data_IF_715954052174
#
_entry.id   IF_715954052174
#
_cell.length_a   1.000
_cell.length_b   1.000
_cell.length_c   1.000
_cell.angle_alpha   90.00
_cell.angle_beta   90.00
_cell.angle_gamma   90.00
#
_symmetry.space_group_name_H-M   'P 1'
#
loop_
_entity.id
_entity.type
_entity.pdbx_description
1 polymer ?
#
# COMPACT_ATOMS: atom_id res chain seq x y z
N UNK A 1 -13.37 -2.23 5.35
CA UNK A 1 -14.05 -2.64 3.86
C UNK A 1 -13.57 -1.42 2.94
N UNK A 2 -12.94 -1.58 2.06
CA UNK A 2 -12.69 -0.43 1.57
C UNK A 2 -13.06 -1.08 -0.05
N UNK A 3 -14.04 -0.68 -0.97
CA UNK A 3 -14.40 -0.98 -2.60
C UNK A 3 -14.09 -0.01 -3.52
N UNK A 4 -13.30 -0.33 -4.69
CA UNK A 4 -12.88 0.94 -6.19
C UNK A 4 -13.46 0.35 -7.03
N UNK A 5 -14.52 0.78 -7.49
CA UNK A 5 -15.59 0.11 -8.64
C UNK A 5 -14.23 0.67 -9.82
N UNK A 6 -14.10 -0.08 -10.73
CA UNK A 6 -13.37 0.47 -11.89
C UNK A 6 -14.72 -0.24 -13.22
N UNK A 7 -14.49 -0.19 -14.50
CA UNK A 7 -15.34 -0.88 -15.59
C UNK A 7 -15.21 -1.94 -15.42
N UNK A 8 -14.27 -2.89 -15.61
CA UNK A 8 -13.72 -4.01 -16.01
C UNK A 8 -13.64 -5.04 -14.42
N UNK A 9 -13.71 -4.12 -13.63
CA UNK A 9 -13.90 -5.19 -12.02
C UNK A 9 -13.86 -4.19 -10.97
N UNK A 10 -14.66 -4.99 -9.97
CA UNK A 10 -14.87 -4.34 -8.43
C UNK A 10 -13.30 -4.93 -7.71
N UNK A 11 -12.75 -3.49 -6.64
CA UNK A 11 -11.78 -4.13 -5.99
C UNK A 11 -12.18 -4.19 -4.81
N UNK A 12 -11.94 -5.09 -3.75
CA UNK A 12 -12.25 -5.35 -2.64
C UNK A 12 -11.13 -5.43 -1.45
N UNK A 13 -10.84 -4.08 -1.07
CA UNK A 13 -9.45 -3.91 0.08
C UNK A 13 -9.72 -3.98 1.41
N UNK A 14 -9.01 -4.66 1.95
CA UNK A 14 -8.74 -4.13 3.53
C UNK A 14 -7.96 -3.67 4.16
N UNK A 15 -8.01 -3.28 5.35
CA UNK A 15 -7.43 -1.77 5.75
C UNK A 15 -5.52 -2.52 6.43
N UNK A 16 -5.00 -1.98 6.02
CA UNK A 16 -3.15 -2.41 6.78
C UNK A 16 -3.66 -1.52 8.10
N UNK A 17 -3.41 -0.24 7.88
CA UNK A 17 -2.62 1.63 8.74
C UNK A 17 -3.61 2.47 8.38
N UNK A 18 -3.56 3.12 9.00
CA UNK A 18 -4.33 4.85 9.05
C UNK A 18 -3.31 5.66 9.32
N UNK A 19 -2.65 6.47 9.16
CA UNK A 19 -1.68 7.20 10.24
C UNK A 19 -1.85 8.99 9.31
N UNK A 20 -1.21 9.78 10.57
CA UNK A 20 -0.96 11.33 9.87
C UNK A 20 0.51 11.32 9.94
N UNK A 21 0.81 12.10 8.79
CA UNK A 21 2.35 12.52 8.38
C UNK A 21 2.72 13.40 7.89
N UNK A 22 3.88 13.60 7.49
CA UNK A 22 4.50 14.48 6.84
C UNK A 22 4.03 14.38 5.48
N UNK A 23 4.88 15.59 4.30
CA UNK A 23 4.47 15.54 2.77
C UNK A 23 5.61 14.43 2.29
N UNK A 24 6.32 13.70 2.64
CA UNK A 24 7.51 13.00 2.41
C UNK A 24 6.95 12.43 1.19
N UNK A 25 7.63 12.60 0.10
CA UNK A 25 7.70 11.79 -1.25
C UNK A 25 7.72 10.78 -1.35
N UNK A 26 8.27 9.53 -0.69
CA UNK A 26 8.78 8.49 -0.44
C UNK A 26 7.48 7.60 -0.13
N UNK A 27 6.43 8.23 0.51
CA UNK A 27 5.28 7.72 1.06
C UNK A 27 4.06 7.53 -0.52
N UNK A 28 4.86 8.06 -1.44
CA UNK A 28 4.07 7.86 -2.87
C UNK A 28 4.53 7.39 -4.02
N UNK A 29 5.47 6.50 -3.25
CA UNK A 29 6.25 5.43 -4.09
C UNK A 29 5.72 4.17 -4.68
N UNK A 30 5.64 3.85 -6.04
CA UNK A 30 5.02 2.99 -6.72
C UNK A 30 5.80 2.03 -7.46
N UNK A 31 7.09 2.40 -7.20
CA UNK A 31 8.24 1.16 -8.11
C UNK A 31 8.75 0.56 -6.93
N UNK A 32 9.60 -0.23 -6.89
CA UNK A 32 10.44 -1.18 -6.16
C UNK A 32 11.58 -2.05 -6.77
N UNK A 33 12.98 -2.31 -6.45
CA UNK A 33 13.52 -2.90 -7.34
C UNK A 33 13.44 -4.48 -7.12
N UNK A 34 12.52 -5.20 -5.53
CA UNK A 34 12.32 -6.02 -5.35
C UNK A 34 11.07 -6.08 -4.34
N UNK A 35 11.00 -8.08 -3.94
CA UNK A 35 9.48 -7.76 -3.11
C UNK A 35 10.62 -7.68 -1.33
N UNK A 36 11.63 -7.61 -1.60
CA UNK A 36 12.45 -7.47 -0.06
C UNK A 36 11.98 -6.24 0.70
N UNK A 37 12.71 -5.11 -0.44
CA UNK A 37 12.17 -3.97 -0.32
C UNK A 37 10.77 -3.44 -0.52
N UNK A 38 9.76 -3.60 -0.73
CA UNK A 38 8.57 -3.32 -0.87
C UNK A 38 8.08 -3.94 0.55
N UNK A 39 8.45 -5.63 0.84
CA UNK A 39 8.10 -5.23 2.53
C UNK A 39 8.57 -4.41 3.52
N UNK A 40 9.89 -4.65 3.23
CA UNK A 40 10.46 -3.18 4.40
C UNK A 40 10.00 -1.52 3.80
N UNK A 41 9.75 -1.42 3.16
CA UNK A 41 8.87 0.05 3.23
C UNK A 41 7.46 -0.11 3.50
N UNK A 42 6.38 -1.64 3.42
CA UNK A 42 5.50 -1.37 3.77
C UNK A 42 5.58 -1.22 5.81
N UNK A 43 6.60 -2.11 6.44
CA UNK A 43 6.95 -2.07 7.17
C UNK A 43 6.94 -0.80 8.22
N UNK A 44 8.03 0.05 7.40
CA UNK A 44 8.68 1.39 7.47
C UNK A 44 7.03 2.47 7.43
N UNK A 45 6.38 2.18 6.13
CA UNK A 45 5.27 3.26 6.05
C UNK A 45 3.76 3.49 7.44
N UNK A 46 4.24 2.03 8.27
CA UNK A 46 3.10 1.59 8.85
C UNK A 46 3.18 1.55 10.28
N UNK A 47 4.75 1.60 10.50
CA UNK A 47 5.54 1.24 12.05
C UNK A 47 4.88 2.00 12.93
N UNK A 48 4.92 3.62 12.85
CA UNK A 48 3.85 4.30 14.26
C UNK A 48 2.21 4.48 13.88
N UNK A 49 1.46 3.36 13.16
CA UNK A 49 0.09 3.39 13.36
C UNK A 49 0.10 2.75 14.68
N UNK A 50 -1.38 3.38 15.31
CA UNK A 50 -2.24 2.50 16.67
C UNK A 50 -2.54 1.25 16.12
N UNK A 51 -2.92 0.94 15.09
CA UNK A 51 -3.67 -0.10 14.04
C UNK A 51 -2.92 -0.20 12.85
N UNK A 52 -2.18 -1.56 13.15
CA UNK A 52 -1.34 -2.14 11.80
C UNK A 52 -1.90 -4.18 11.67
N UNK A 53 -2.48 -4.33 10.80
CA UNK A 53 -2.92 -5.28 10.57
C UNK A 53 -2.28 -5.92 9.17
N UNK A 54 -1.25 -6.54 9.14
CA UNK A 54 -0.66 -7.00 7.59
C UNK A 54 -0.74 -8.87 8.22
N UNK A 55 -1.01 -9.27 7.36
CA UNK A 55 -1.49 -10.56 6.59
C UNK A 55 -0.33 -11.49 7.27
N UNK A 56 -0.46 -12.35 7.84
CA UNK A 56 0.83 -13.49 8.05
C UNK A 56 1.47 -14.04 6.61
N UNK A 57 0.92 -14.17 5.68
CA UNK A 57 0.85 -14.56 3.83
C UNK A 57 1.78 -13.62 3.05
N UNK A 58 2.15 -12.35 4.15
CA UNK A 58 2.36 -11.19 3.50
C UNK A 58 1.47 -10.90 2.50
N UNK A 59 1.94 -8.82 1.20
CA UNK A 59 0.80 -9.00 0.43
C UNK A 59 2.23 -8.28 -0.41
N UNK A 60 1.81 -8.77 -1.81
CA UNK A 60 2.44 -8.49 -3.19
C UNK A 60 2.35 -6.61 -3.52
N UNK A 61 1.17 -6.11 -2.98
CA UNK A 61 0.98 -4.89 -3.68
C UNK A 61 0.23 -4.24 -2.73
N UNK A 62 0.00 -3.16 -2.10
CA UNK A 62 -0.91 -1.97 -1.58
C UNK A 62 -1.09 -0.96 -2.50
N UNK A 63 -2.24 -0.55 -1.75
CA UNK A 63 -3.37 0.53 -2.32
C UNK A 63 -3.15 1.51 -1.30
N UNK A 64 -2.77 2.62 -1.81
CA UNK A 64 -2.10 4.40 -0.85
C UNK A 64 -3.15 4.94 -0.71
N UNK A 65 -3.84 5.25 -0.12
CA UNK A 65 -5.02 6.57 -0.12
C UNK A 65 -4.33 8.03 0.71
N UNK A 66 -3.91 9.33 0.37
CA UNK A 66 -3.13 9.75 0.61
C UNK A 66 -3.78 11.28 -0.09
N UNK A 67 -4.18 12.07 1.74
CA UNK A 67 -4.80 13.27 1.41
C UNK A 67 -3.77 14.52 0.70
N UNK A 68 -5.08 15.14 -0.20
CA UNK A 68 -3.70 16.28 -0.24
C UNK A 68 -4.28 17.73 0.39
N UNK A 69 -3.28 18.03 1.43
CA UNK A 69 -3.68 19.07 2.50
C UNK A 69 -2.28 19.79 1.68
N UNK A 70 -3.09 20.99 1.49
CA UNK A 70 -2.72 22.57 0.92
C UNK A 70 -2.45 23.82 2.40
N UNK A 71 -2.78 23.33 3.57
CA UNK A 71 -2.78 23.90 4.66
C UNK A 71 -1.87 24.04 5.94
N UNK A 72 -0.51 23.27 5.53
CA UNK A 72 0.90 22.82 6.46
C UNK A 72 1.24 21.63 5.82
N UNK A 73 2.34 21.47 6.68
CA UNK A 73 3.83 20.53 5.86
C UNK A 73 3.29 18.70 6.52
N UNK A 74 2.57 18.78 7.81
CA UNK A 74 2.47 18.03 8.47
C UNK A 74 1.12 17.32 8.58
N UNK A 75 -0.27 17.26 8.04
CA UNK A 75 -1.30 17.14 8.06
C UNK A 75 -1.76 16.26 7.22
N UNK A 76 -1.20 15.45 6.60
CA UNK A 76 -1.09 14.59 6.08
C UNK A 76 -1.73 13.21 6.58
N UNK A 77 -2.99 12.71 6.04
CA UNK A 77 -3.62 11.52 6.55
C UNK A 77 -3.26 10.66 5.53
N UNK A 78 -2.60 9.19 5.91
CA UNK A 78 -2.53 7.85 4.26
C UNK A 78 -3.18 6.93 5.37
N UNK A 79 -4.08 6.12 4.35
CA UNK A 79 -4.93 4.73 4.72
C UNK A 79 -3.48 4.01 3.60
N UNK A 80 -3.54 2.66 4.15
CA UNK A 80 -2.79 1.44 3.21
C UNK A 80 -3.95 0.41 3.72
N UNK A 81 -3.95 -0.02 2.34
CA UNK A 81 -4.78 -1.49 2.19
C UNK A 81 -4.18 -2.33 1.60
N UNK A 82 -4.46 -3.46 1.20
CA UNK A 82 -4.34 -4.66 0.10
C UNK A 82 -5.52 -5.26 -0.19
N UNK A 83 -5.62 -5.75 -1.14
CA UNK A 83 -6.66 -6.23 -2.24
C UNK A 83 -6.96 -7.32 -1.73
N UNK A 84 -8.03 -8.15 -1.90
CA UNK A 84 -9.21 -9.21 -1.35
C UNK A 84 -9.11 -10.37 -2.47
N UNK A 85 -8.79 -11.44 -2.58
CA UNK A 85 -9.35 -12.59 -3.37
C UNK A 85 -10.89 -12.77 -3.16
N UNK A 86 -11.42 -13.65 -3.85
CA UNK A 86 -12.52 -14.28 -3.56
C UNK A 86 -13.03 -14.94 -2.32
N UNK A 87 -12.05 -15.44 -1.93
CA UNK A 87 -12.04 -16.19 -0.81
C UNK A 87 -12.12 -15.16 0.35
N UNK A 88 -11.71 -14.16 0.27
CA UNK A 88 -11.34 -13.05 1.46
C UNK A 88 -9.42 -13.27 2.03
N UNK A 89 -8.38 -14.03 0.86
CA UNK A 89 -8.08 -13.40 1.35
C UNK A 89 -6.82 -12.47 0.82
N UNK A 90 -5.65 -12.30 1.22
CA UNK A 90 -4.98 -11.28 -0.01
C UNK A 90 -4.83 -12.45 -1.23
N UNK A 91 -4.65 -10.84 -2.27
CA UNK A 91 -4.50 -11.40 -3.17
C UNK A 91 -3.31 -11.57 -3.56
N UNK A 92 -2.88 -12.65 -4.36
CA UNK A 92 -1.58 -13.52 -4.72
C UNK A 92 -1.28 -13.04 -6.05
N UNK A 93 0.10 -12.24 -6.46
CA UNK A 93 -0.31 -12.49 -7.73
C UNK A 93 1.32 -12.52 -8.36
N UNK A 94 1.33 -13.17 -9.46
CA UNK A 94 2.32 -14.00 -10.54
C UNK A 94 3.34 -12.45 -10.76
N UNK A 95 4.43 -12.38 -9.67
CA UNK A 95 5.82 -12.08 -9.28
C UNK A 95 6.04 -12.19 -10.88
N UNK A 96 6.91 -13.30 -11.04
CA UNK A 96 7.25 -13.25 -12.13
C UNK A 96 6.83 -12.08 -13.23
N UNK A 97 5.49 -11.77 -13.75
CA UNK A 97 4.89 -10.92 -14.77
C UNK A 97 5.23 -9.46 -13.92
N UNK A 98 5.69 -9.27 -12.74
CA UNK A 98 6.10 -8.03 -12.70
C UNK A 98 7.83 -7.46 -13.08
N UNK A 99 7.43 -6.24 -14.03
CA UNK A 99 8.35 -5.62 -14.47
C UNK A 99 9.28 -4.71 -13.32
N UNK A 100 10.00 -5.11 -12.13
CA UNK A 100 10.98 -4.53 -11.54
C UNK A 100 11.94 -3.21 -12.20
N UNK A 101 12.06 -2.93 -13.11
CA UNK A 101 12.91 -2.17 -13.89
C UNK A 101 14.47 -2.34 -13.66
N UNK A 102 15.54 -2.28 -14.45
CA UNK A 102 16.99 -2.26 -14.20
C UNK A 102 17.66 -1.37 -13.22
N UNK A 103 16.66 0.07 -13.15
CA UNK A 103 17.41 1.14 -12.56
C UNK A 103 16.19 1.81 -12.32
N UNK A 104 15.95 2.05 -10.43
CA UNK A 104 15.13 2.50 -9.71
C UNK A 104 16.10 3.11 -8.53
N UNK A 105 17.21 3.06 -8.39
CA UNK A 105 18.18 4.06 -7.74
C UNK A 105 18.43 5.29 -7.70
#
# INVERSE_FOLDING_TARGET
MIYIYTPNKTYRLKTIAALYTDSAPERRQTYFDDMDYFHNYVDRMTEKCTFREIPETGVNKIWSFITCSYEGDDTRTVLYAYELDDNDEPAQYDLSTIDFGEDHR
#
